data_IF_285483226520
#
_entry.id   IF_285483226520
#
_cell.length_a   1.000
_cell.length_b   1.000
_cell.length_c   1.000
_cell.angle_alpha   90.00
_cell.angle_beta   90.00
_cell.angle_gamma   90.00
#
_symmetry.space_group_name_H-M   'P 1'
#
loop_
_entity.id
_entity.type
_entity.pdbx_description
1 polymer ?
#
# COMPACT_ATOMS: atom_id res chain seq x y z
N UNK A 1 -19.14 -16.46 43.14
CA UNK A 1 -19.05 -16.75 41.31
C UNK A 1 -19.32 -15.99 40.82
N UNK A 2 -20.70 -14.77 40.62
CA UNK A 2 -20.95 -13.86 39.70
C UNK A 2 -19.97 -12.32 39.78
N UNK A 3 -19.59 -12.11 41.13
CA UNK A 3 -18.39 -11.08 41.07
C UNK A 3 -17.16 -11.45 40.25
N UNK A 4 -16.78 -12.69 40.74
CA UNK A 4 -15.65 -13.26 39.52
C UNK A 4 -15.65 -13.41 38.06
N UNK A 5 -17.23 -13.44 37.58
CA UNK A 5 -17.54 -13.33 36.01
C UNK A 5 -17.76 -11.97 36.08
N UNK A 6 -17.77 -10.38 37.08
CA UNK A 6 -18.19 -9.49 35.90
C UNK A 6 -16.62 -8.86 36.47
N UNK A 7 -15.78 -9.02 37.20
CA UNK A 7 -14.55 -8.80 37.02
C UNK A 7 -13.85 -9.84 35.84
N UNK A 8 -13.86 -10.04 35.33
CA UNK A 8 -13.56 -10.92 34.05
C UNK A 8 -13.72 -10.43 33.58
N UNK A 9 -15.19 -10.30 33.01
CA UNK A 9 -15.67 -9.75 32.34
C UNK A 9 -15.43 -7.90 31.76
N UNK A 10 -15.24 -7.33 32.49
CA UNK A 10 -14.31 -6.28 32.86
C UNK A 10 -13.28 -6.42 32.01
N UNK A 11 -12.07 -7.47 33.07
CA UNK A 11 -11.11 -7.43 32.30
C UNK A 11 -10.79 -7.31 30.48
N UNK A 12 -11.50 -8.57 30.19
CA UNK A 12 -11.78 -8.80 28.68
C UNK A 12 -12.27 -7.78 28.23
N UNK A 13 -12.89 -6.92 28.20
CA UNK A 13 -13.39 -5.91 28.06
C UNK A 13 -12.66 -4.83 27.35
N UNK A 14 -11.68 -4.58 29.01
CA UNK A 14 -10.34 -3.49 28.45
C UNK A 14 -9.87 -4.12 27.99
N UNK A 15 -9.03 -5.20 27.58
CA UNK A 15 -8.22 -5.52 26.82
C UNK A 15 -8.87 -5.46 25.11
N UNK A 16 -9.83 -5.76 25.06
CA UNK A 16 -10.95 -5.25 23.58
C UNK A 16 -10.38 -4.05 22.84
N UNK A 17 -11.09 -3.43 24.22
CA UNK A 17 -11.15 -1.64 24.21
C UNK A 17 -9.75 -1.09 23.80
N UNK A 18 -8.59 -1.84 24.59
CA UNK A 18 -7.06 -1.50 24.72
C UNK A 18 -6.45 -1.54 22.91
N UNK A 19 -6.65 -2.96 22.64
CA UNK A 19 -6.92 -3.41 21.23
C UNK A 19 -7.05 -2.17 20.00
N UNK A 20 -8.33 -1.99 20.20
CA UNK A 20 -9.17 -1.37 19.12
C UNK A 20 -8.61 0.07 18.98
N UNK A 21 -8.06 0.60 20.23
CA UNK A 21 -7.29 2.02 20.47
C UNK A 21 -5.95 1.64 19.65
N UNK A 22 -5.48 0.91 20.05
CA UNK A 22 -3.90 0.74 19.40
C UNK A 22 -3.71 0.28 18.12
N UNK A 23 -4.80 -0.08 17.29
CA UNK A 23 -5.08 -0.53 16.00
C UNK A 23 -4.39 0.37 15.06
N UNK A 24 -3.12 0.19 14.13
CA UNK A 24 -2.35 1.15 13.77
C UNK A 24 -2.66 1.17 12.14
N UNK A 25 -2.86 2.28 11.74
CA UNK A 25 -3.55 2.00 10.33
C UNK A 25 -1.80 1.70 9.48
N UNK A 26 -2.69 0.43 8.54
CA UNK A 26 -1.05 0.22 7.71
C UNK A 26 -1.48 1.10 5.86
N UNK A 27 -0.22 1.69 6.06
CA UNK A 27 -0.26 2.06 4.77
C UNK A 27 0.73 1.51 3.75
N UNK A 28 0.25 1.84 2.35
CA UNK A 28 1.20 0.87 1.09
C UNK A 28 1.46 1.87 0.03
N UNK A 29 2.19 2.16 -0.50
CA UNK A 29 3.13 2.59 -1.17
C UNK A 29 3.08 2.42 -2.72
N UNK A 30 2.43 2.99 -3.63
CA UNK A 30 2.67 2.25 -4.98
C UNK A 30 3.04 3.61 -5.65
N UNK A 31 3.82 2.99 -6.68
CA UNK A 31 4.74 3.37 -7.82
C UNK A 31 4.40 3.45 -8.89
N UNK A 32 3.98 4.29 -9.43
CA UNK A 32 3.22 3.87 -10.82
C UNK A 32 4.18 4.38 -12.12
N UNK A 33 4.76 3.28 -13.01
CA UNK A 33 4.96 3.42 -14.13
C UNK A 33 4.31 3.21 -15.57
N UNK A 34 4.43 3.61 -16.26
CA UNK A 34 4.06 3.39 -17.72
C UNK A 34 3.30 2.51 -18.17
N UNK A 35 4.70 1.68 -18.11
CA UNK A 35 4.32 0.22 -18.35
C UNK A 35 4.95 0.65 -19.83
N UNK A 36 5.53 -0.69 -20.76
CA UNK A 36 6.09 -1.20 -22.00
C UNK A 36 5.45 -2.66 -22.50
N UNK A 37 5.22 -2.89 -23.87
CA UNK A 37 4.95 -3.91 -23.80
C UNK A 37 5.78 -4.82 -24.36
N UNK A 38 7.45 -3.92 -24.21
CA UNK A 38 8.43 -5.15 -24.25
C UNK A 38 8.76 -5.38 -22.62
N UNK A 39 8.81 -6.33 -21.97
CA UNK A 39 9.23 -6.63 -20.47
C UNK A 39 10.90 -6.59 -20.04
N UNK A 40 11.21 -6.24 -21.06
CA UNK A 40 12.58 -6.04 -20.78
C UNK A 40 12.67 -4.12 -20.47
N UNK A 41 12.25 -3.59 -21.14
CA UNK A 41 11.94 -1.98 -20.55
C UNK A 41 10.91 -1.70 -19.28
N UNK A 42 10.51 -2.73 -18.93
CA UNK A 42 9.56 -2.66 -17.38
C UNK A 42 11.13 -3.19 -16.16
N UNK A 43 11.72 -3.46 -16.51
CA UNK A 43 13.05 -4.18 -15.51
C UNK A 43 13.14 -3.20 -14.63
N UNK A 44 13.68 -2.02 -15.67
CA UNK A 44 14.69 -0.85 -14.66
C UNK A 44 13.75 -0.07 -13.44
N UNK A 45 12.21 0.37 -13.67
CA UNK A 45 10.81 0.09 -12.84
C UNK A 45 10.40 -0.54 -11.94
N UNK A 46 10.39 -1.78 -12.11
CA UNK A 46 10.47 -2.81 -11.26
C UNK A 46 11.20 -3.12 -9.87
N UNK A 47 12.81 -2.84 -10.32
CA UNK A 47 13.85 -3.17 -9.56
C UNK A 47 13.89 -1.73 -8.70
N UNK A 48 12.73 -0.81 -8.50
CA UNK A 48 12.71 0.39 -7.76
C UNK A 48 12.14 0.08 -6.67
N UNK A 49 10.75 -1.15 -6.69
CA UNK A 49 10.31 -1.76 -5.31
C UNK A 49 11.20 -2.05 -3.99
N UNK A 50 12.70 -2.49 -4.74
CA UNK A 50 13.13 -3.25 -3.53
C UNK A 50 13.99 -2.28 -3.14
N UNK A 51 14.55 -1.26 -4.22
CA UNK A 51 15.42 -0.14 -4.08
C UNK A 51 14.85 1.04 -2.44
N UNK A 52 13.45 1.64 -2.90
CA UNK A 52 12.76 2.43 -2.23
C UNK A 52 12.68 1.76 -0.34
N UNK A 53 12.29 -0.04 -0.84
CA UNK A 53 12.25 -0.79 0.87
C UNK A 53 13.77 -0.17 1.44
N UNK A 54 14.59 -0.46 0.79
CA UNK A 54 16.13 -0.41 1.01
C UNK A 54 16.29 0.67 1.58
N UNK A 55 16.41 1.94 1.10
CA UNK A 55 16.22 3.23 1.44
C UNK A 55 15.61 3.69 2.39
N UNK A 56 13.95 3.47 2.35
CA UNK A 56 12.96 3.37 3.89
C UNK A 56 13.79 2.90 5.04
N UNK A 57 14.20 1.58 4.57
CA UNK A 57 14.60 1.24 6.18
C UNK A 57 15.91 1.81 5.71
N UNK A 58 17.26 1.80 6.06
CA UNK A 58 18.35 2.38 6.10
C UNK A 58 17.99 3.96 6.97
N UNK A 59 16.79 4.56 6.24
CA UNK A 59 16.57 6.19 7.47
C UNK A 59 15.73 5.75 8.16
N UNK A 60 15.45 4.63 8.87
CA UNK A 60 14.94 4.29 10.05
C UNK A 60 13.23 4.68 10.09
N UNK A 61 12.86 5.29 9.08
CA UNK A 61 11.64 6.06 8.93
C UNK A 61 10.35 5.07 7.86
N UNK A 62 10.27 4.12 7.91
CA UNK A 62 9.55 2.87 6.54
C UNK A 62 8.13 3.00 7.49
N UNK A 63 7.39 3.59 7.20
CA UNK A 63 6.12 3.70 8.00
C UNK A 63 4.61 2.56 6.93
N UNK A 64 5.91 2.39 5.64
CA UNK A 64 4.80 1.49 4.74
C UNK A 64 4.90 -0.10 5.17
N UNK A 65 3.79 -0.62 5.60
CA UNK A 65 3.31 -1.93 5.54
C UNK A 65 3.98 -2.68 4.35
N UNK A 66 3.49 -2.09 2.66
CA UNK A 66 4.22 -2.57 1.53
C UNK A 66 3.99 -1.16 0.96
N UNK A 67 5.15 -1.71 -0.17
CA UNK A 67 6.03 -0.82 -1.40
C UNK A 67 5.55 -1.82 -2.85
N UNK A 68 5.12 -1.41 -3.40
CA UNK A 68 4.79 -1.74 -4.87
C UNK A 68 5.11 -0.91 -5.60
N UNK A 69 5.39 -1.64 -7.12
CA UNK A 69 5.55 -1.01 -8.66
C UNK A 69 3.86 -1.59 -9.38
N UNK A 70 3.93 -0.62 -9.85
CA UNK A 70 2.87 -0.96 -10.80
C UNK A 70 2.91 -0.13 -12.17
N UNK A 71 2.73 -1.10 -13.04
CA UNK A 71 2.43 -0.71 -14.68
C UNK A 71 1.09 0.08 -15.15
N UNK A 72 0.80 1.09 -15.59
CA UNK A 72 -0.14 1.31 -15.94
C UNK A 72 -0.82 0.53 -16.97
N UNK A 73 -0.32 0.56 -18.22
CA UNK A 73 0.01 -0.03 -19.52
C UNK A 73 0.48 -1.43 -19.28
N UNK A 74 -0.09 -2.63 -20.92
CA UNK A 74 0.28 -3.37 -21.57
C UNK A 74 1.25 -4.22 -20.40
N UNK A 75 1.62 -4.33 -19.47
CA UNK A 75 2.30 -5.61 -18.74
C UNK A 75 1.68 -5.29 -17.38
N UNK A 76 2.11 -6.54 -16.34
CA UNK A 76 1.87 -6.78 -14.87
C UNK A 76 3.12 -6.48 -13.80
N UNK A 77 2.75 -6.06 -12.58
CA UNK A 77 1.49 -5.96 -12.26
C UNK A 77 0.85 -4.75 -12.31
N UNK A 78 -0.34 -4.95 -12.81
CA UNK A 78 -1.18 -3.30 -13.20
C UNK A 78 -1.47 -2.33 -12.07
N UNK A 79 -2.48 -1.70 -11.75
CA UNK A 79 -2.18 -0.42 -10.85
C UNK A 79 -3.54 -1.39 -10.05
N UNK A 80 -4.23 -1.98 -11.00
CA UNK A 80 -5.36 -2.80 -10.40
C UNK A 80 -5.13 -4.17 -9.51
N UNK A 81 -3.93 -4.63 -10.02
CA UNK A 81 -3.05 -5.90 -9.22
C UNK A 81 -2.81 -5.72 -7.89
N UNK A 82 -1.99 -5.08 -7.99
CA UNK A 82 -1.65 -4.12 -6.96
C UNK A 82 -2.29 -3.61 -5.59
N UNK A 83 -3.44 -3.04 -6.50
CA UNK A 83 -4.84 -2.73 -5.34
C UNK A 83 -5.13 -3.67 -4.54
N UNK A 84 -5.45 -5.17 -5.80
CA UNK A 84 -6.05 -6.10 -4.90
C UNK A 84 -5.18 -6.97 -4.05
N UNK A 85 -4.05 -6.75 -4.29
CA UNK A 85 -3.05 -7.50 -3.15
C UNK A 85 -2.62 -6.31 -2.01
N UNK A 86 -2.76 -5.07 -1.90
CA UNK A 86 -3.36 -4.52 -1.02
C UNK A 86 -4.08 -4.72 0.15
N UNK A 87 -5.54 -4.86 -0.58
CA UNK A 87 -6.95 -5.14 0.17
C UNK A 87 -6.47 -6.14 0.99
N UNK A 88 -5.99 -7.60 0.06
CA UNK A 88 -5.66 -8.81 0.50
C UNK A 88 -4.76 -8.90 1.84
N UNK A 89 -3.93 -7.48 2.19
CA UNK A 89 -3.28 -7.85 3.19
C UNK A 89 -3.45 -6.66 4.20
N UNK A 90 -4.85 -5.72 4.28
CA UNK A 90 -5.22 -5.43 5.03
C UNK A 90 -4.57 -3.71 4.98
N UNK A 91 -4.26 -3.41 3.66
CA UNK A 91 -3.59 -1.66 3.63
C UNK A 91 -5.15 -0.71 4.26
N UNK A 92 -4.86 0.06 4.95
CA UNK A 92 -6.27 0.97 5.22
C UNK A 92 -5.80 1.89 4.37
N UNK A 93 -4.56 2.65 3.76
CA UNK A 93 -4.66 3.61 3.36
C UNK A 93 -3.23 3.79 1.94
N UNK A 94 -3.61 4.16 1.27
CA UNK A 94 -3.14 3.95 0.02
C UNK A 94 -2.23 5.11 -0.48
N UNK A 95 -0.56 5.41 -0.99
CA UNK A 95 -0.20 6.40 -1.62
C UNK A 95 0.46 5.91 -2.73
N UNK A 96 0.25 7.13 -3.82
CA UNK A 96 0.89 6.71 -5.34
C UNK A 96 1.53 7.93 -5.41
N UNK A 97 2.59 7.00 -6.25
CA UNK A 97 3.28 8.08 -6.70
C UNK A 97 3.45 7.76 -8.08
N UNK A 98 3.07 8.96 -9.40
CA UNK A 98 3.23 8.57 -10.71
C UNK A 98 4.55 9.42 -11.00
N UNK A 99 5.43 7.89 -11.43
CA UNK A 99 6.77 8.46 -11.79
C UNK A 99 6.64 8.25 -13.33
N UNK A 100 6.78 9.72 -13.80
CA UNK A 100 6.40 10.53 -14.98
C UNK A 100 7.35 11.62 -15.22
N UNK A 101 7.86 11.81 -16.42
CA UNK A 101 8.72 12.93 -16.70
C UNK A 101 8.02 13.89 -16.77
N UNK A 102 6.93 14.28 -16.81
CA UNK A 102 5.51 15.35 -16.81
C UNK A 102 4.74 15.04 -16.77
N UNK A 103 3.94 16.22 -16.37
CA UNK A 103 2.28 16.17 -16.25
C UNK A 103 1.44 15.80 -17.64
N UNK A 104 0.93 14.95 -17.75
CA UNK A 104 0.05 14.41 -19.22
C UNK A 104 -1.56 13.95 -18.61
N UNK A 105 -2.12 13.75 -19.33
CA UNK A 105 -3.26 13.18 -19.76
C UNK A 105 -3.39 11.76 -18.78
N UNK A 106 -2.11 10.88 -19.02
CA UNK A 106 -1.95 9.91 -17.92
C UNK A 106 -1.93 10.25 -16.30
N UNK A 107 -0.96 11.09 -16.13
CA UNK A 107 -1.33 11.44 -14.56
C UNK A 107 -2.39 12.06 -13.97
N UNK A 108 -3.00 12.89 -15.48
CA UNK A 108 -4.27 14.08 -14.70
C UNK A 108 -5.39 13.06 -15.01
N UNK A 109 -5.49 12.51 -15.52
CA UNK A 109 -6.87 12.01 -16.29
C UNK A 109 -7.09 10.45 -15.83
N UNK A 110 -5.92 9.51 -16.49
CA UNK A 110 -6.12 7.74 -16.45
C UNK A 110 -5.88 7.18 -14.89
N UNK A 111 -4.40 7.57 -14.68
CA UNK A 111 -4.61 7.11 -13.08
C UNK A 111 -5.23 7.70 -12.16
N UNK A 112 -5.84 8.88 -12.28
CA UNK A 112 -7.38 9.14 -11.33
C UNK A 112 -8.53 8.19 -11.66
N UNK A 113 -8.41 7.89 -13.10
CA UNK A 113 -9.62 7.19 -13.30
C UNK A 113 -9.32 5.56 -13.02
N UNK A 114 -7.89 5.31 -13.29
CA UNK A 114 -7.95 3.86 -12.59
C UNK A 114 -7.94 3.97 -11.13
N UNK A 115 -7.79 4.39 -10.18
CA UNK A 115 -8.43 4.99 -9.04
C UNK A 115 -9.15 4.86 -8.35
N UNK A 116 -10.36 4.95 -9.05
CA UNK A 116 -11.65 5.82 -9.20
C UNK A 116 -11.63 7.16 -8.41
N UNK A 117 -10.67 8.23 -8.70
CA UNK A 117 -10.85 9.25 -8.15
C UNK A 117 -11.56 10.36 -9.06
#
# INVERSE_FOLDING_TARGET
>A
MKKLQIILLMTVSLLLLSTIVYAQEKYGLIIIAHGSPMPQWNEPVLKLEKEVETIMSQKGNNQFSAIRVALMEFNEPSINTVIKDFENIGIDKVYTIPLLIAPSGHSLFDIPTILGL
#
